data_IF_390345814555
#
_entry.id   IF_390345814555
#
_cell.length_a   1.000
_cell.length_b   1.000
_cell.length_c   1.000
_cell.angle_alpha   90.00
_cell.angle_beta   90.00
_cell.angle_gamma   90.00
#
_symmetry.space_group_name_H-M   'P 1'
#
loop_
_entity.id
_entity.type
_entity.pdbx_description
1 polymer ?
#
# COMPACT_ATOMS: atom_id res chain seq x y z
N UNK A 1 2.76 -7.38 38.72
CA UNK A 1 3.37 -7.95 36.78
C UNK A 1 2.57 -7.64 35.73
N UNK A 2 0.90 -7.41 36.35
CA UNK A 2 0.06 -6.92 35.26
C UNK A 2 0.47 -5.19 34.90
N UNK A 3 0.13 -4.69 33.90
CA UNK A 3 0.85 -3.96 33.57
C UNK A 3 2.20 -3.15 34.08
N UNK A 4 3.37 -3.68 34.49
CA UNK A 4 4.64 -3.21 34.14
C UNK A 4 5.43 -2.65 33.05
N UNK A 5 4.44 -2.31 31.77
CA UNK A 5 4.91 -1.89 30.72
C UNK A 5 4.06 -1.18 30.34
N UNK A 6 4.84 0.16 29.45
CA UNK A 6 3.74 0.92 28.91
C UNK A 6 3.79 0.73 27.21
N UNK A 7 2.66 0.93 26.53
CA UNK A 7 2.71 0.36 25.42
C UNK A 7 3.31 2.00 24.39
N UNK A 8 4.11 1.83 23.56
CA UNK A 8 4.86 2.69 23.08
C UNK A 8 3.87 2.41 21.53
N UNK A 9 3.35 3.47 21.00
CA UNK A 9 2.61 3.24 19.64
C UNK A 9 3.61 4.13 18.70
N UNK A 10 4.27 2.91 17.52
CA UNK A 10 5.17 3.13 16.96
C UNK A 10 4.32 3.88 15.61
N UNK A 11 4.68 5.37 15.22
CA UNK A 11 4.29 6.33 14.25
C UNK A 11 5.51 6.39 12.66
N UNK A 12 4.86 6.40 11.92
CA UNK A 12 5.53 6.75 10.82
C UNK A 12 6.90 7.41 11.00
N UNK A 13 8.11 7.06 10.74
CA UNK A 13 9.04 7.63 10.41
C UNK A 13 8.51 8.90 9.58
N UNK A 14 8.96 10.39 10.21
CA UNK A 14 8.74 11.65 9.13
C UNK A 14 9.86 11.80 7.87
N UNK A 15 9.14 11.69 7.21
CA UNK A 15 10.03 12.37 5.93
C UNK A 15 11.35 12.99 5.90
N UNK A 16 11.61 13.98 7.41
CA UNK A 16 12.42 14.82 7.03
C UNK A 16 13.90 13.91 7.55
N UNK A 17 13.43 12.71 8.30
CA UNK A 17 14.04 11.66 8.70
C UNK A 17 14.86 10.75 7.47
N UNK A 18 13.50 10.35 6.88
CA UNK A 18 13.89 9.28 5.85
C UNK A 18 14.43 9.84 4.75
N UNK A 19 14.15 10.84 3.84
CA UNK A 19 14.94 11.70 2.79
C UNK A 19 16.59 11.68 2.91
N UNK A 20 16.96 12.58 3.85
CA UNK A 20 18.69 12.09 4.24
C UNK A 20 19.17 10.99 4.58
N UNK A 21 18.16 10.14 4.73
CA UNK A 21 18.63 8.59 4.87
C UNK A 21 18.90 8.09 4.00
N UNK A 22 17.66 8.16 2.86
CA UNK A 22 17.97 7.36 1.33
C UNK A 22 19.01 8.21 0.86
N UNK A 23 19.21 9.66 0.74
CA UNK A 23 19.84 10.16 -0.62
C UNK A 23 21.58 9.78 0.44
N UNK A 24 21.99 9.88 1.43
CA UNK A 24 23.12 9.70 1.64
C UNK A 24 23.57 8.18 1.98
N UNK A 25 22.68 7.30 1.74
CA UNK A 25 23.23 6.35 0.89
C UNK A 25 23.50 6.02 -0.25
N UNK A 26 22.63 6.68 -1.04
CA UNK A 26 23.04 6.35 -2.47
C UNK A 26 24.67 7.26 -2.81
N UNK A 27 24.79 8.24 -2.11
CA UNK A 27 25.71 9.17 -2.20
C UNK A 27 27.28 8.67 -1.98
N UNK A 28 27.00 7.93 -1.29
CA UNK A 28 28.31 6.87 -0.43
C UNK A 28 28.71 6.04 -1.11
N UNK A 29 27.85 5.64 -1.89
CA UNK A 29 28.00 4.53 -2.77
C UNK A 29 28.51 4.85 -4.47
N UNK A 30 28.68 6.33 -4.59
CA UNK A 30 28.55 7.22 -6.23
C UNK A 30 27.28 7.13 -6.55
N UNK A 31 26.15 6.82 -6.33
CA UNK A 31 25.24 6.62 -6.79
C UNK A 31 23.70 7.90 -6.43
N UNK A 32 23.71 8.22 -7.21
CA UNK A 32 22.42 9.66 -7.41
C UNK A 32 20.87 9.27 -6.91
N UNK A 33 20.49 10.15 -6.15
CA UNK A 33 19.08 10.26 -5.99
C UNK A 33 18.04 11.23 -6.11
N UNK A 34 17.12 11.92 -7.02
CA UNK A 34 16.61 13.12 -7.29
C UNK A 34 15.80 13.11 -5.54
N UNK A 35 15.79 13.94 -4.90
CA UNK A 35 14.65 13.94 -3.94
C UNK A 35 13.27 14.12 -3.66
N UNK A 36 13.29 14.34 -4.92
CA UNK A 36 11.06 14.15 -5.52
C UNK A 36 11.39 12.71 -5.87
N UNK A 37 11.99 12.20 -6.44
CA UNK A 37 11.34 10.68 -5.92
C UNK A 37 12.01 10.21 -5.08
N UNK A 38 12.54 10.35 -3.65
CA UNK A 38 12.33 9.99 -2.42
C UNK A 38 10.90 9.72 -1.80
N UNK A 39 10.54 11.23 -2.33
CA UNK A 39 9.08 12.39 -1.70
C UNK A 39 8.37 11.33 -2.51
N UNK A 40 7.85 10.73 -3.79
CA UNK A 40 7.13 10.07 -4.32
C UNK A 40 6.53 8.97 -3.72
N UNK A 41 7.78 8.00 -3.15
CA UNK A 41 7.93 6.68 -2.88
C UNK A 41 7.19 6.85 -1.05
N UNK A 42 7.72 7.84 -0.50
CA UNK A 42 7.26 8.08 1.19
C UNK A 42 5.91 8.63 0.91
N UNK A 43 5.45 9.17 -0.10
CA UNK A 43 3.72 10.16 -0.05
C UNK A 43 2.93 8.56 -0.28
N UNK A 44 3.61 7.60 -1.38
CA UNK A 44 2.90 6.47 -1.65
C UNK A 44 2.61 5.68 -0.85
N UNK A 45 3.40 5.34 0.24
CA UNK A 45 3.57 4.37 1.53
C UNK A 45 3.24 5.07 2.76
N UNK A 46 3.08 6.17 2.73
CA UNK A 46 3.03 6.72 4.04
C UNK A 46 4.20 6.85 4.81
N UNK A 47 4.94 6.54 4.66
CA UNK A 47 6.37 6.48 5.64
C UNK A 47 6.32 5.19 6.00
N UNK A 48 5.64 3.80 5.82
CA UNK A 48 5.49 3.15 6.28
C UNK A 48 6.80 2.34 6.17
N UNK A 49 7.73 1.61 7.44
CA UNK A 49 9.25 1.53 7.13
C UNK A 49 9.52 0.75 6.35
N UNK A 50 8.51 -1.06 6.28
CA UNK A 50 9.13 -1.67 5.45
C UNK A 50 9.04 -1.73 4.14
N UNK A 51 8.09 -0.84 3.31
CA UNK A 51 8.11 -0.53 1.75
C UNK A 51 8.85 0.29 1.53
N UNK A 52 9.31 1.38 2.35
CA UNK A 52 10.23 2.29 2.34
C UNK A 52 12.09 1.95 1.87
N UNK A 53 11.50 0.71 3.08
CA UNK A 53 13.30 0.12 3.07
C UNK A 53 13.38 -0.72 1.76
N UNK A 54 12.36 -1.72 1.95
CA UNK A 54 12.30 -2.94 0.37
C UNK A 54 12.61 -2.19 -0.57
N UNK A 55 11.37 -1.06 -0.95
CA UNK A 55 11.83 -0.30 -2.53
C UNK A 55 13.10 0.41 -2.43
N UNK A 56 13.96 1.25 -1.90
CA UNK A 56 15.24 1.54 -1.86
C UNK A 56 16.06 1.11 -1.99
N UNK A 57 15.95 -0.40 -1.29
CA UNK A 57 16.73 -1.62 -1.27
C UNK A 57 17.22 -1.78 -2.90
N UNK A 58 15.95 -2.42 -3.19
CA UNK A 58 15.84 -2.84 -4.17
C UNK A 58 16.48 -1.73 -5.63
N UNK A 59 15.94 -0.77 -5.43
CA UNK A 59 16.14 0.29 -6.54
C UNK A 59 17.66 0.47 -6.48
N UNK A 60 18.18 0.39 -5.19
CA UNK A 60 19.69 0.57 -4.82
C UNK A 60 20.63 -0.07 -5.87
N UNK A 61 20.35 -1.46 -5.38
CA UNK A 61 20.47 -2.52 -5.94
C UNK A 61 21.08 -2.66 -7.89
N UNK A 62 19.88 -1.68 -8.16
CA UNK A 62 19.56 -1.79 -9.55
C UNK A 62 20.13 -0.67 -10.37
N UNK A 63 20.42 0.27 -9.47
CA UNK A 63 21.24 2.01 -9.37
C UNK A 63 22.84 1.06 -9.81
N UNK A 64 23.53 1.68 -10.81
CA UNK A 64 24.97 0.96 -10.96
C UNK A 64 25.87 2.27 -10.51
N UNK A 65 27.06 1.84 -10.23
CA UNK A 65 27.73 2.90 -9.45
C UNK A 65 27.86 4.58 -10.84
N UNK A 66 28.03 5.46 -10.31
CA UNK A 66 28.30 6.46 -11.08
C UNK A 66 26.82 7.00 -11.95
N UNK A 67 25.77 6.52 -11.83
CA UNK A 67 24.64 6.52 -12.32
C UNK A 67 23.00 7.12 -10.98
N UNK A 68 22.27 7.81 -11.65
CA UNK A 68 21.35 7.94 -10.86
C UNK A 68 19.87 7.20 -10.85
N UNK A 69 19.34 6.83 -9.83
CA UNK A 69 18.05 6.09 -9.66
C UNK A 69 16.67 6.70 -9.90
N UNK A 70 16.24 6.12 -11.09
CA UNK A 70 15.30 6.90 -12.08
C UNK A 70 13.92 6.41 -11.49
N UNK A 71 13.09 7.57 -11.71
CA UNK A 71 11.65 6.83 -11.51
C UNK A 71 11.41 5.69 -11.98
N UNK A 72 11.64 5.31 -13.06
CA UNK A 72 11.30 4.20 -13.63
C UNK A 72 12.01 3.14 -12.81
N UNK A 73 13.51 2.86 -12.34
CA UNK A 73 14.03 1.88 -11.26
C UNK A 73 13.42 1.76 -10.33
N UNK A 74 12.87 2.50 -9.51
CA UNK A 74 12.10 2.83 -8.41
C UNK A 74 10.53 2.11 -8.48
N UNK A 75 9.86 2.30 -9.98
CA UNK A 75 8.49 1.92 -10.44
C UNK A 75 9.22 0.35 -10.53
N UNK A 76 9.70 -0.22 -11.20
CA UNK A 76 10.25 -1.35 -11.38
C UNK A 76 10.85 -2.51 -10.21
N UNK A 77 11.17 -1.58 -9.25
CA UNK A 77 11.34 -1.97 -7.71
C UNK A 77 10.09 -2.43 -7.24
N UNK A 78 9.43 -1.58 -6.83
CA UNK A 78 7.94 -1.46 -6.51
C UNK A 78 7.07 -2.94 -7.47
N UNK A 79 7.45 -3.31 -8.48
CA UNK A 79 6.52 -4.02 -9.51
C UNK A 79 6.81 -5.48 -9.12
N UNK A 80 8.48 -5.39 -8.96
CA UNK A 80 8.67 -6.42 -8.72
C UNK A 80 8.30 -6.94 -6.89
N UNK A 81 8.02 -6.02 -6.20
CA UNK A 81 7.43 -6.06 -4.66
C UNK A 81 6.10 -6.84 -4.88
N UNK A 82 5.15 -6.08 -5.81
CA UNK A 82 4.21 -7.01 -6.26
C UNK A 82 4.14 -8.15 -6.93
N UNK A 83 4.84 -8.46 -7.56
CA UNK A 83 4.85 -9.58 -8.86
C UNK A 83 5.48 -10.77 -7.73
N UNK A 84 6.40 -10.47 -7.35
CA UNK A 84 6.47 -11.60 -5.46
C UNK A 84 5.48 -12.00 -4.94
N UNK A 85 4.38 -11.07 -4.52
CA UNK A 85 3.25 -11.87 -4.13
C UNK A 85 2.61 -12.17 -4.63
N UNK A 86 2.33 -12.32 -6.15
CA UNK A 86 1.19 -12.59 -6.80
C UNK A 86 0.74 -14.34 -6.35
N UNK A 87 1.11 -14.74 -5.98
CA UNK A 87 0.84 -16.07 -5.95
C UNK A 87 0.60 -15.68 -4.45
N UNK A 88 0.45 -15.81 -3.58
CA UNK A 88 0.32 -15.46 -2.10
C UNK A 88 -1.29 -14.20 -2.33
N UNK A 89 -1.17 -13.85 -3.14
CA UNK A 89 -2.33 -12.86 -3.24
C UNK A 89 -3.44 -13.32 -4.25
N UNK A 90 -3.23 -14.53 -4.82
CA UNK A 90 -3.99 -15.14 -5.54
C UNK A 90 -4.87 -16.13 -4.91
N UNK A 91 -3.88 -16.67 -3.52
CA UNK A 91 -4.40 -17.38 -2.86
C UNK A 91 -5.59 -17.12 -2.01
N UNK A 92 -5.02 -15.88 -1.51
CA UNK A 92 -5.98 -14.91 -0.18
C UNK A 92 -7.40 -14.30 -1.28
N UNK A 93 -7.29 -13.74 -2.54
CA UNK A 93 -8.17 -13.80 -3.10
C UNK A 93 -9.36 -14.87 -3.65
N UNK A 94 -8.80 -16.08 -3.86
CA UNK A 94 -9.88 -17.31 -3.95
C UNK A 94 -10.22 -17.45 -2.78
N UNK A 95 -10.10 -17.24 -1.94
CA UNK A 95 -10.32 -17.64 -0.71
C UNK A 95 -11.74 -16.53 -0.01
N UNK A 96 -11.23 -15.81 -0.52
CA UNK A 96 -12.66 -14.45 -0.04
C UNK A 96 -14.05 -15.01 -1.35
N UNK A 97 -15.13 -14.74 -0.01
CA UNK A 97 -16.08 -15.06 -0.65
C UNK A 97 -16.64 -13.75 -1.95
N UNK A 98 -17.37 -14.19 -2.70
CA UNK A 98 -17.40 -12.65 -4.19
C UNK A 98 -18.02 -11.95 -3.79
N UNK A 99 -19.20 -11.41 -3.23
CA UNK A 99 -19.26 -10.18 -2.10
C UNK A 99 -18.72 -9.67 -1.55
N UNK A 100 -17.78 -10.14 -1.05
CA UNK A 100 -16.56 -9.28 0.09
C UNK A 100 -15.55 -9.12 -1.03
N UNK A 101 -15.16 -9.82 -1.86
CA UNK A 101 -14.28 -9.50 -3.37
C UNK A 101 -14.69 -7.92 -3.78
N UNK A 102 -15.94 -7.96 -4.14
CA UNK A 102 -16.65 -6.90 -4.51
C UNK A 102 -16.44 -5.13 -4.13
N UNK A 103 -16.69 -5.68 -2.91
CA UNK A 103 -16.15 -4.51 -1.47
C UNK A 103 -14.73 -3.73 -1.26
N UNK A 104 -13.84 -5.13 -1.50
CA UNK A 104 -12.81 -5.07 -1.37
C UNK A 104 -11.88 -3.94 -2.87
N UNK A 105 -12.47 -4.91 -4.15
CA UNK A 105 -12.53 -3.95 -5.25
C UNK A 105 -12.33 -2.79 -5.11
N UNK A 106 -14.10 -2.05 -4.45
CA UNK A 106 -14.36 -1.26 -4.43
C UNK A 106 -13.52 -0.18 -3.53
N UNK A 107 -12.97 -0.53 -2.78
CA UNK A 107 -12.21 -0.11 -1.36
C UNK A 107 -10.69 0.52 -2.07
N UNK A 108 -10.12 -0.69 -2.85
CA UNK A 108 -9.05 -0.82 -3.25
C UNK A 108 -8.53 0.57 -4.62
N UNK A 109 -10.14 0.55 -5.40
CA UNK A 109 -10.24 1.49 -6.20
C UNK A 109 -10.40 3.23 -6.09
N UNK A 110 -10.60 3.17 -4.37
CA UNK A 110 -11.13 4.37 -4.07
C UNK A 110 -9.31 4.64 -3.32
N UNK A 111 -9.22 3.75 -3.00
CA UNK A 111 -7.83 4.21 -2.46
C UNK A 111 -7.81 3.77 -0.70
N UNK A 112 -8.83 5.18 -0.30
CA UNK A 112 -9.45 5.67 0.81
C UNK A 112 -11.11 5.95 0.68
N UNK A 113 -11.51 5.21 1.04
CA UNK A 113 -13.13 4.58 1.00
C UNK A 113 -14.05 5.39 2.02
N UNK A 114 -14.52 6.51 1.83
CA UNK A 114 -15.87 6.37 2.79
C UNK A 114 -16.82 6.39 2.41
N UNK A 115 -17.67 6.59 3.95
CA UNK A 115 -19.51 6.31 3.27
C UNK A 115 -19.83 4.98 2.62
N UNK A 116 -19.20 3.64 2.56
CA UNK A 116 -19.12 2.54 1.83
C UNK A 116 -20.87 1.97 1.81
N UNK A 117 -21.50 2.34 2.61
CA UNK A 117 -23.05 1.95 2.52
C UNK A 117 -23.61 2.83 1.75
N UNK A 118 -23.16 3.97 1.78
CA UNK A 118 -24.43 4.82 0.77
C UNK A 118 -24.98 4.52 -0.64
N UNK A 119 -25.80 5.19 -0.78
CA UNK A 119 -26.52 4.61 -2.22
C UNK A 119 -25.67 5.07 -3.51
N UNK A 120 -25.12 6.06 -3.11
CA UNK A 120 -23.83 6.73 -3.92
C UNK A 120 -22.48 6.00 -4.31
N UNK A 121 -22.09 5.36 -3.10
CA UNK A 121 -21.03 4.21 -2.95
C UNK A 121 -21.44 3.12 -3.86
N UNK A 122 -22.69 3.13 -3.40
CA UNK A 122 -23.13 1.39 -3.94
C UNK A 122 -23.22 1.34 -5.40
N UNK A 123 -24.09 2.50 -5.72
CA UNK A 123 -23.96 2.41 -7.40
C UNK A 123 -22.69 2.69 -7.99
N UNK A 124 -22.13 3.55 -7.56
CA UNK A 124 -21.00 4.03 -8.30
C UNK A 124 -20.00 2.91 -8.33
N UNK A 125 -20.20 1.78 -7.28
CA UNK A 125 -19.63 0.68 -7.71
C UNK A 125 -20.35 -0.91 -7.81
N UNK A 126 -21.32 -0.74 -8.17
CA UNK A 126 -22.36 -1.55 -8.56
C UNK A 126 -22.67 -2.71 -7.56
N UNK A 127 -22.37 -2.32 -6.27
CA UNK A 127 -22.72 -3.33 -5.49
C UNK A 127 -24.30 -3.57 -4.38
N UNK A 128 -24.37 -4.95 -4.14
CA UNK A 128 -25.71 -5.23 -3.86
C UNK A 128 -26.62 -4.11 -3.06
N UNK A 129 -25.92 -3.71 -1.93
CA UNK A 129 -26.93 -3.10 -1.00
C UNK A 129 -26.11 -2.74 0.39
N UNK A 130 -26.46 -1.85 1.17
CA UNK A 130 -25.90 -1.47 1.81
C UNK A 130 -25.82 -2.25 3.10
N UNK A 131 -26.87 -3.33 3.31
CA UNK A 131 -26.76 -4.41 4.47
C UNK A 131 -25.60 -5.74 3.79
N UNK A 132 -25.85 -5.48 2.48
CA UNK A 132 -24.34 -6.76 1.92
C UNK A 132 -23.19 -5.96 2.53
N UNK A 133 -22.92 -4.94 2.40
CA UNK A 133 -21.63 -3.87 2.18
C UNK A 133 -21.38 -4.26 4.00
N UNK A 134 -22.42 -3.59 4.73
CA UNK A 134 -22.19 -3.86 6.27
C UNK A 134 -21.90 -5.62 6.28
N UNK A 135 -22.20 -6.16 5.81
CA UNK A 135 -21.84 -7.84 6.11
C UNK A 135 -20.31 -8.16 5.75
N UNK A 136 -20.29 -7.65 4.60
CA UNK A 136 -18.81 -7.64 4.13
C UNK A 136 -17.77 -6.76 4.98
N UNK A 137 -17.82 -5.91 5.19
CA UNK A 137 -17.12 -5.21 5.94
C UNK A 137 -16.70 -5.40 6.90
N UNK A 138 -17.81 -6.18 7.77
CA UNK A 138 -17.54 -7.08 9.28
C UNK A 138 -16.91 -8.11 8.66
N UNK A 139 -16.65 -9.06 7.47
CA UNK A 139 -16.04 -9.66 7.53
C UNK A 139 -14.29 -9.96 7.28
N UNK A 140 -14.14 -8.22 6.34
CA UNK A 140 -12.79 -7.92 5.55
C UNK A 140 -11.95 -7.41 7.08
N UNK A 141 -12.97 -6.80 7.92
CA UNK A 141 -12.03 -6.20 9.19
C UNK A 141 -11.59 -7.30 10.06
N UNK A 142 -12.67 -8.21 10.32
CA UNK A 142 -11.52 -9.60 11.20
C UNK A 142 -11.54 -10.39 10.27
N UNK A 143 -10.85 -10.31 9.41
CA UNK A 143 -9.52 -11.10 8.53
C UNK A 143 -8.78 -10.29 8.29
N UNK A 144 -8.02 -8.87 8.90
CA UNK A 144 -7.33 -7.71 8.60
C UNK A 144 -7.30 -7.51 7.21
N UNK A 145 -8.28 -7.93 6.38
CA UNK A 145 -8.01 -7.55 4.57
C UNK A 145 -8.19 -5.54 4.60
N UNK A 146 -8.90 -5.33 5.44
CA UNK A 146 -9.48 -3.92 5.09
C UNK A 146 -8.95 -3.18 6.86
N UNK A 147 -8.59 -1.93 7.21
CA UNK A 147 -8.77 -1.47 8.12
C UNK A 147 -9.98 -0.01 8.06
N UNK A 148 -10.00 0.39 9.46
CA UNK A 148 -10.62 1.78 8.98
C UNK A 148 -10.35 2.59 10.39
N UNK A 149 -10.06 3.76 9.91
CA UNK A 149 -9.53 4.84 10.87
C UNK A 149 -10.91 6.08 10.68
N UNK A 150 -11.24 6.43 11.37
CA UNK A 150 -12.23 7.65 11.38
C UNK A 150 -13.25 8.17 10.16
N UNK A 151 -13.85 6.25 10.51
CA UNK A 151 -14.79 6.05 9.12
C UNK A 151 -14.42 5.84 7.82
N UNK A 152 -13.07 5.72 7.48
CA UNK A 152 -11.94 5.70 6.30
C UNK A 152 -11.69 4.14 6.50
N UNK A 153 -11.97 3.75 5.31
CA UNK A 153 -11.87 2.43 4.67
C UNK A 153 -10.54 2.12 3.98
N UNK A 154 -9.43 1.38 3.98
CA UNK A 154 -8.61 1.21 2.82
C UNK A 154 -7.85 -0.15 3.34
N UNK A 155 -7.43 -0.93 2.23
CA UNK A 155 -6.90 -2.14 2.16
C UNK A 155 -5.72 -1.69 2.75
N UNK A 156 -5.79 -2.99 3.70
CA UNK A 156 -4.52 -2.92 4.86
C UNK A 156 -3.54 -3.52 4.19
N UNK A 157 -3.15 -4.32 3.36
CA UNK A 157 -1.54 -4.38 2.71
C UNK A 157 -1.94 -3.53 1.59
N UNK A 158 -0.58 -2.42 1.30
CA UNK A 158 -0.74 -1.51 0.30
C UNK A 158 -0.04 -2.21 -1.28
N UNK A 159 0.75 -3.33 -1.11
CA UNK A 159 0.91 -4.01 -2.42
C UNK A 159 -0.41 -5.00 -3.04
N UNK A 160 -1.07 -5.40 -1.70
CA UNK A 160 -2.13 -6.22 -2.24
C UNK A 160 -3.03 -5.25 -2.94
N UNK A 161 -3.16 -4.18 -2.45
CA UNK A 161 -4.36 -3.07 -3.01
C UNK A 161 -3.27 -2.15 -4.11
N UNK A 162 -2.06 -2.26 -4.71
CA UNK A 162 -1.60 -1.98 -5.70
C UNK A 162 -1.85 -3.10 -6.77
N UNK A 163 -1.68 -4.79 -6.38
CA UNK A 163 -1.76 -6.02 -6.90
C UNK A 163 -3.38 -6.20 -7.69
N UNK A 164 -4.37 -5.42 -6.78
CA UNK A 164 -5.72 -6.00 -6.99
C UNK A 164 -5.91 -4.65 -8.38
N UNK A 165 -5.16 -3.41 -8.15
CA UNK A 165 -5.28 -2.14 -8.94
C UNK A 165 -4.86 -2.41 -10.20
N UNK A 166 -3.19 -3.48 -10.21
CA UNK A 166 -3.11 -3.69 -11.41
C UNK A 166 -3.62 -4.82 -12.60
N UNK A 167 -4.08 -5.49 -11.58
CA UNK A 167 -5.45 -7.09 -12.29
C UNK A 167 -6.91 -6.16 -12.86
N UNK A 168 -7.35 -5.58 -11.60
CA UNK A 168 -8.46 -5.03 -11.84
C UNK A 168 -9.12 -3.23 -12.07
N UNK A 169 -8.05 -2.85 -11.70
CA UNK A 169 -8.19 -0.93 -12.10
C UNK A 169 -7.45 -0.44 -13.32
N UNK A 170 -6.41 -1.00 -13.47
CA UNK A 170 -6.01 -0.38 -15.02
C UNK A 170 -5.34 0.92 -14.63
N UNK A 171 -4.33 0.94 -13.19
CA UNK A 171 -4.02 2.19 -12.55
C UNK A 171 -2.36 1.82 -12.76
N UNK A 172 -1.90 3.25 -13.43
CA UNK A 172 -0.20 3.03 -12.89
C UNK A 172 0.18 2.97 -11.29
N UNK A 173 1.37 2.31 -10.94
CA UNK A 173 1.86 2.56 -9.27
C UNK A 173 2.26 3.72 -8.94
N UNK A 174 2.92 4.53 -10.08
CA UNK A 174 3.60 5.85 -9.82
C UNK A 174 3.79 6.58 -10.95
#
# INVERSE_FOLDING_TARGET
>A
FYHSADMLELKAIPLEIYLPFVVNHFEKCQKHIDVANVEKVYNLFKGHTYYMQKTFNEAFADTPENAECTVDTIRDAIDDMVVSNDTIFREILSNIPEKQKSLLYAIARDGEAERITSAEFIKRHSLVSASSVQSATKKLLEKDFITEINKVYSITDKLFSMWINKIYGNYPII
#
